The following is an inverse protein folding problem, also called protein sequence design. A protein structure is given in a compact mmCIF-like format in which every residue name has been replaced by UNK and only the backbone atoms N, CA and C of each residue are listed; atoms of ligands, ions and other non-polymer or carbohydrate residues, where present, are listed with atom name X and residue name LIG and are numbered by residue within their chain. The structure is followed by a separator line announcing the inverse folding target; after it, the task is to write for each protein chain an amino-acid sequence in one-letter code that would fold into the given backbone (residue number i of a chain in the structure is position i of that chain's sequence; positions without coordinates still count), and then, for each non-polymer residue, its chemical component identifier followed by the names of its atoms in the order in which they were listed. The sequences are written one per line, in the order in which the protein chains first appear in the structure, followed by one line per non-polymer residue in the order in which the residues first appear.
data_IF_335008498123
#
_entry.id   IF_335008498123
#
_cell.length_a   1.000
_cell.length_b   1.000
_cell.length_c   1.000
_cell.angle_alpha   90.00
_cell.angle_beta   90.00
_cell.angle_gamma   90.00
#
_symmetry.space_group_name_H-M   'P 1'
#
loop_
_entity.id
_entity.type
_entity.pdbx_description
1 polymer ?
#
# COMPACT_ATOMS: atom_id res chain seq x y z
N UNK A 1 18.18 -24.64 -5.66
CA UNK A 1 16.15 -24.69 -5.87
C UNK A 1 16.59 -23.17 -5.85
N UNK A 2 16.09 -22.42 -6.50
CA UNK A 2 16.55 -21.08 -7.14
C UNK A 2 16.04 -20.39 -5.91
N UNK A 3 16.73 -19.21 -5.26
CA UNK A 3 15.87 -18.58 -4.81
C UNK A 3 14.52 -17.15 -5.06
N UNK A 4 14.66 -17.51 -6.78
CA UNK A 4 13.06 -16.89 -7.50
C UNK A 4 11.80 -17.05 -6.85
N UNK A 5 11.82 -18.24 -5.79
CA UNK A 5 10.21 -18.32 -5.69
C UNK A 5 9.72 -17.41 -4.44
N UNK A 6 10.44 -16.15 -4.13
CA UNK A 6 9.70 -15.69 -2.76
C UNK A 6 10.34 -13.96 -3.03
N UNK A 7 9.84 -13.95 -4.78
CA UNK A 7 9.88 -12.28 -4.90
C UNK A 7 8.21 -11.97 -4.83
N UNK A 8 8.15 -11.90 -3.81
CA UNK A 8 6.74 -11.55 -2.96
C UNK A 8 6.42 -9.73 -3.78
N UNK A 9 7.05 -9.44 -4.90
CA UNK A 9 7.16 -7.78 -5.65
C UNK A 9 6.56 -7.82 -6.69
N UNK A 10 6.06 -8.74 -7.17
CA UNK A 10 4.81 -8.99 -7.84
C UNK A 10 3.41 -8.98 -7.85
N UNK A 11 3.69 -8.61 -6.59
CA UNK A 11 1.91 -8.64 -6.30
C UNK A 11 1.41 -7.16 -7.31
N UNK A 12 0.34 -7.49 -7.85
CA UNK A 12 -0.84 -6.78 -8.51
C UNK A 12 -0.56 -5.17 -8.25
N UNK A 13 0.88 -4.61 -8.82
CA UNK A 13 0.86 -2.96 -8.96
C UNK A 13 -0.25 -2.10 -9.90
N UNK A 14 -1.36 -1.44 -9.10
CA UNK A 14 -2.20 -0.86 -9.66
C UNK A 14 -2.54 -0.65 -11.16
N UNK A 15 -1.12 -0.65 -11.57
CA UNK A 15 -0.67 -0.53 -13.14
C UNK A 15 -1.05 -1.53 -13.70
N UNK A 16 -1.65 -3.01 -13.39
CA UNK A 16 -2.50 -4.14 -13.98
C UNK A 16 -3.87 -3.99 -14.50
N UNK A 17 -4.48 -2.39 -14.34
CA UNK A 17 -5.66 -2.36 -14.63
C UNK A 17 -6.35 -2.55 -15.99
N UNK A 18 -5.22 -2.02 -16.86
CA UNK A 18 -5.33 -2.06 -18.10
C UNK A 18 -4.77 -3.73 -19.24
N UNK A 19 -6.35 -3.98 -19.71
CA UNK A 19 -6.41 -4.80 -20.60
C UNK A 19 -7.14 -5.88 -20.15
N UNK A 20 -8.19 -6.16 -20.09
CA UNK A 20 -8.88 -7.44 -21.17
C UNK A 20 -9.67 -8.53 -21.68
N UNK A 21 -10.05 -9.25 -20.81
CA UNK A 21 -11.19 -10.36 -21.00
C UNK A 21 -10.20 -12.11 -20.58
N UNK A 22 -10.20 -12.23 -19.43
CA UNK A 22 -10.17 -13.48 -18.86
C UNK A 22 -10.90 -13.40 -17.80
N UNK A 23 -12.21 -14.91 -16.91
CA UNK A 23 -12.44 -14.63 -15.53
C UNK A 23 -11.67 -14.52 -14.28
N UNK A 24 -10.34 -15.09 -14.86
CA UNK A 24 -8.95 -14.79 -13.88
C UNK A 24 -8.72 -13.25 -13.98
N UNK A 25 -8.36 -12.31 -14.80
CA UNK A 25 -8.57 -11.07 -14.86
C UNK A 25 -9.56 -10.24 -13.97
N UNK A 26 -10.63 -10.76 -14.27
CA UNK A 26 -11.79 -9.81 -13.58
C UNK A 26 -11.73 -10.40 -12.02
N UNK A 27 -11.44 -11.57 -11.47
CA UNK A 27 -11.09 -11.68 -10.62
C UNK A 27 -10.15 -10.95 -9.63
N UNK A 28 -8.60 -10.92 -10.41
CA UNK A 28 -7.68 -10.61 -9.83
C UNK A 28 -7.97 -8.71 -9.81
N UNK A 29 -8.60 -8.33 -11.20
CA UNK A 29 -9.07 -6.96 -10.53
C UNK A 29 -10.26 -6.39 -9.77
N UNK A 30 -10.87 -7.47 -9.35
CA UNK A 30 -12.08 -7.41 -8.14
C UNK A 30 -11.51 -7.32 -6.62
N UNK A 31 -9.78 -8.01 -6.73
CA UNK A 31 -9.48 -8.29 -5.75
C UNK A 31 -8.75 -6.77 -5.41
N UNK A 32 -7.97 -6.62 -6.59
CA UNK A 32 -7.13 -5.06 -6.26
C UNK A 32 -8.10 -3.95 -5.75
N UNK A 33 -8.88 -4.07 -6.56
CA UNK A 33 -10.12 -3.05 -6.23
C UNK A 33 -10.78 -3.28 -4.49
N UNK A 34 -10.97 -4.30 -3.76
CA UNK A 34 -11.59 -4.88 -2.72
C UNK A 34 -10.77 -3.49 -1.48
N UNK A 35 -11.13 -2.40 -1.08
CA UNK A 35 -10.17 -1.85 -0.18
C UNK A 35 -10.20 -2.52 1.39
N UNK A 36 -10.69 -3.43 1.23
CA UNK A 36 -10.10 -4.43 2.41
C UNK A 36 -9.42 -5.85 2.26
N UNK A 37 -8.97 -6.04 0.50
CA UNK A 37 -8.09 -7.29 0.60
C UNK A 37 -6.92 -7.37 1.23
N UNK A 38 -6.64 -6.31 1.50
CA UNK A 38 -5.36 -6.45 2.09
C UNK A 38 -5.24 -6.20 3.58
N UNK A 39 -6.25 -5.92 4.14
CA UNK A 39 -6.81 -5.94 5.54
C UNK A 39 -6.68 -7.03 5.83
N UNK A 40 -6.05 -6.97 7.49
CA UNK A 40 -6.77 -8.68 8.27
C UNK A 40 -8.04 -8.40 8.63
N UNK A 41 -9.02 -9.33 8.08
CA UNK A 41 -10.11 -9.58 8.41
C UNK A 41 -10.16 -10.23 9.99
N UNK A 42 -10.71 -9.37 10.60
CA UNK A 42 -11.12 -10.17 12.33
C UNK A 42 -12.16 -11.12 12.73
N UNK A 43 -12.15 -12.19 12.22
CA UNK A 43 -12.96 -13.22 12.21
C UNK A 43 -13.27 -14.13 13.16
N UNK A 44 -14.31 -14.43 13.58
CA UNK A 44 -14.91 -15.88 14.75
C UNK A 44 -14.27 -16.79 13.74
N UNK A 45 -13.69 -18.06 14.36
CA UNK A 45 -13.48 -19.51 13.54
C UNK A 45 -14.55 -19.77 12.55
N UNK A 46 -15.32 -19.92 13.24
CA UNK A 46 -16.86 -20.37 12.67
C UNK A 46 -17.55 -19.79 11.29
N UNK A 47 -16.24 -18.96 11.22
CA UNK A 47 -16.99 -17.86 10.02
C UNK A 47 -15.98 -17.77 8.83
N UNK A 48 -14.83 -17.75 9.56
CA UNK A 48 -13.16 -18.07 8.97
C UNK A 48 -13.49 -19.68 8.27
N UNK A 49 -13.65 -20.35 8.74
CA UNK A 49 -14.23 -22.10 8.14
C UNK A 49 -15.24 -21.92 7.02
N UNK A 50 -15.90 -21.32 6.92
CA UNK A 50 -17.12 -20.80 6.14
C UNK A 50 -16.94 -19.83 4.48
N UNK A 51 -14.99 -19.42 4.93
CA UNK A 51 -14.89 -18.87 3.65
C UNK A 51 -14.67 -19.86 2.07
N UNK A 52 -14.93 -19.47 1.19
CA UNK A 52 -15.16 -19.93 0.09
C UNK A 52 -13.85 -19.85 -0.88
N UNK A 53 -13.08 -20.70 -1.53
CA UNK A 53 -11.43 -20.70 -2.09
C UNK A 53 -12.50 -20.08 -3.14
N UNK A 54 -11.54 -19.20 -3.91
CA UNK A 54 -12.23 -18.83 -5.49
C UNK A 54 -11.15 -19.39 -6.06
N UNK A 55 -10.92 -20.24 -7.03
CA UNK A 55 -10.10 -20.54 -8.16
C UNK A 55 -8.74 -21.39 -7.16
N UNK A 56 -7.51 -21.53 -7.72
CA UNK A 56 -6.42 -22.11 -7.00
C UNK A 56 -5.09 -21.36 -6.61
N UNK A 57 -5.51 -19.83 -6.52
CA UNK A 57 -4.49 -19.15 -6.26
C UNK A 57 -4.42 -18.87 -4.66
N UNK A 58 -5.38 -19.28 -3.66
CA UNK A 58 -4.99 -19.17 -1.88
C UNK A 58 -5.79 -17.84 -2.07
N UNK A 59 -7.01 -17.66 -2.83
CA UNK A 59 -7.46 -16.62 -2.50
C UNK A 59 -9.02 -17.17 -2.22
N UNK A 60 -9.81 -16.42 -0.99
CA UNK A 60 -11.29 -16.83 -0.66
C UNK A 60 -11.93 -15.45 -0.44
N UNK A 61 -13.07 -15.99 -0.69
CA UNK A 61 -14.20 -15.09 -0.16
C UNK A 61 -15.04 -15.53 0.75
N UNK A 62 -15.66 -14.42 1.30
CA UNK A 62 -16.20 -13.87 2.72
C UNK A 62 -17.59 -13.08 2.28
N UNK A 63 -18.39 -14.00 1.88
CA UNK A 63 -19.72 -13.05 0.88
C UNK A 63 -19.16 -12.51 -0.33
N UNK A 64 -19.36 -11.09 -0.43
CA UNK A 64 -19.60 -9.95 -1.36
C UNK A 64 -17.74 -9.84 -1.33
N UNK A 65 -17.07 -9.96 -0.36
CA UNK A 65 -15.58 -9.16 0.32
C UNK A 65 -14.37 -10.45 -0.16
N UNK A 66 -13.38 -9.78 -0.27
CA UNK A 66 -12.31 -11.15 -0.64
C UNK A 66 -11.14 -11.18 0.49
N UNK A 67 -10.75 -12.18 1.09
CA UNK A 67 -10.02 -12.68 2.27
C UNK A 67 -8.72 -13.28 2.11
N UNK A 68 -7.72 -12.14 2.36
CA UNK A 68 -6.17 -12.91 1.57
C UNK A 68 -5.67 -12.97 3.52
N UNK A 69 -5.67 -12.19 4.25
CA UNK A 69 -5.32 -12.03 5.68
C UNK A 69 -6.46 -12.22 6.94
N UNK A 70 -5.84 -12.58 8.37
CA UNK A 70 -7.20 -13.14 9.21
C UNK A 70 -6.22 -12.72 10.37
N UNK A 71 -7.30 -12.49 11.47
CA UNK A 71 -6.75 -11.66 12.64
C UNK A 71 -7.78 -12.82 13.47
N UNK A 72 -7.34 -13.62 14.24
CA UNK A 72 -8.18 -14.95 14.91
C UNK A 72 -7.63 -14.78 16.49
N UNK A 73 -8.57 -14.94 17.39
CA UNK A 73 -8.43 -14.62 18.90
C UNK A 73 -8.75 -16.46 18.99
N UNK A 74 -8.44 -17.41 19.88
CA UNK A 74 -8.91 -18.12 20.37
C UNK A 74 -7.94 -19.14 21.90
N UNK A 75 -8.09 -19.99 22.03
CA UNK A 75 -7.24 -21.30 22.70
C UNK A 75 -6.51 -22.17 21.96
N UNK A 76 -5.41 -22.01 22.73
CA UNK A 76 -4.67 -23.37 21.91
C UNK A 76 -5.06 -24.72 22.55
N UNK A 77 -5.50 -25.59 21.57
CA UNK A 77 -5.90 -26.60 22.08
C UNK A 77 -5.17 -27.95 21.71
N UNK A 78 -4.73 -28.03 20.88
CA UNK A 78 -3.12 -28.81 20.76
C UNK A 78 -2.61 -27.99 19.53
N UNK A 79 -1.02 -28.73 20.14
CA UNK A 79 0.38 -28.17 19.92
C UNK A 79 1.05 -28.82 19.73
N UNK A 80 1.38 -29.19 17.87
CA UNK A 80 2.80 -30.53 17.50
C UNK A 80 4.12 -29.24 17.14
N UNK A 81 4.70 -29.66 17.57
CA UNK A 81 6.18 -29.48 17.27
C UNK A 81 6.85 -29.82 16.16
N UNK A 82 7.50 -28.98 15.22
CA UNK A 82 8.21 -29.63 14.30
C UNK A 82 9.74 -28.59 14.66
N UNK A 83 10.63 -29.50 13.52
CA UNK A 83 11.64 -28.51 13.70
C UNK A 83 12.24 -27.42 13.09
N UNK A 84 10.90 -26.62 12.41
CA UNK A 84 10.80 -25.24 11.77
C UNK A 84 9.56 -24.25 12.26
N UNK A 85 9.22 -24.99 12.71
CA UNK A 85 7.41 -24.36 12.89
C UNK A 85 6.59 -25.56 14.03
N UNK A 86 6.09 -24.76 14.61
CA UNK A 86 4.51 -25.12 15.44
C UNK A 86 3.23 -25.38 14.35
N UNK A 87 2.68 -26.11 14.79
CA UNK A 87 0.90 -26.93 14.22
C UNK A 87 0.44 -26.78 15.44
N UNK A 88 -0.42 -25.40 15.23
CA UNK A 88 -1.40 -25.11 16.79
C UNK A 88 -2.71 -25.59 15.97
N UNK A 89 -3.41 -25.96 16.83
CA UNK A 89 -5.19 -25.85 16.82
C UNK A 89 -5.31 -24.43 17.79
N UNK A 90 -6.41 -23.74 17.22
CA UNK A 90 -7.11 -22.81 17.98
C UNK A 90 -8.51 -22.49 17.94
N UNK A 91 -9.17 -22.79 19.23
CA UNK A 91 -10.60 -23.44 19.51
C UNK A 91 -11.08 -21.75 20.01
N UNK A 92 -12.19 -21.25 19.53
CA UNK A 92 -12.85 -19.97 20.37
C UNK A 92 -13.94 -20.04 20.41
N UNK A 93 -14.67 -21.05 20.73
CA UNK A 93 -15.70 -22.31 21.08
C UNK A 93 -17.21 -22.12 19.61
N UNK A 94 -16.43 -21.32 18.56
CA UNK A 94 -17.01 -21.43 17.59
C UNK A 94 -16.72 -22.12 16.16
N UNK A 95 -15.55 -22.85 16.71
CA UNK A 95 -14.70 -23.07 15.18
C UNK A 95 -13.31 -23.67 16.09
N UNK A 96 -12.62 -24.52 15.64
CA UNK A 96 -11.68 -25.07 15.60
C UNK A 96 -10.34 -24.49 14.03
N UNK A 97 -9.56 -23.91 14.22
CA UNK A 97 -8.64 -23.82 12.71
C UNK A 97 -7.31 -24.61 13.48
N UNK A 98 -6.42 -24.61 12.35
CA UNK A 98 -4.91 -25.14 12.03
C UNK A 98 -4.46 -24.13 11.98
N UNK A 99 -3.31 -23.43 12.51
CA UNK A 99 -2.36 -22.52 12.11
C UNK A 99 -1.16 -23.37 12.28
N UNK A 100 -0.53 -22.60 11.54
CA UNK A 100 1.56 -22.92 11.27
C UNK A 100 2.25 -21.69 11.93
N UNK A 101 3.23 -21.79 12.93
CA UNK A 101 3.29 -20.50 13.67
C UNK A 101 5.21 -21.20 13.07
N UNK A 102 5.96 -20.08 12.11
CA UNK A 102 6.84 -20.26 12.49
C UNK A 102 7.94 -20.14 13.14
N UNK A 103 8.88 -21.10 13.60
CA UNK A 103 10.05 -20.60 14.23
C UNK A 103 10.70 -19.65 13.76
N UNK A 104 11.38 -18.53 14.37
CA UNK A 104 12.69 -17.54 13.73
C UNK A 104 13.79 -18.65 14.02
N UNK A 105 15.07 -18.58 12.83
CA UNK A 105 15.84 -19.39 12.44
C UNK A 105 16.96 -18.47 13.21
N UNK A 106 18.12 -19.03 13.95
CA UNK A 106 18.90 -18.20 15.07
C UNK A 106 19.97 -17.47 14.14
N UNK A 107 19.86 -17.62 12.73
CA UNK A 107 20.62 -16.73 11.91
C UNK A 107 20.33 -14.98 11.21
N UNK A 108 18.86 -15.07 12.15
CA UNK A 108 18.59 -13.45 11.85
C UNK A 108 18.66 -12.94 13.14
N UNK A 109 18.63 -13.52 14.46
CA UNK A 109 18.98 -12.51 15.50
C UNK A 109 20.44 -12.85 15.50
N UNK A 110 21.22 -13.83 15.35
CA UNK A 110 22.71 -13.79 15.60
C UNK A 110 23.19 -12.49 14.15
N UNK A 111 22.61 -12.49 13.18
CA UNK A 111 23.59 -11.58 12.01
C UNK A 111 23.00 -9.81 12.29
N UNK A 112 21.85 -9.64 13.26
CA UNK A 112 21.52 -8.19 13.95
C UNK A 112 22.31 -8.17 15.11
N UNK A 113 23.04 -8.86 15.90
CA UNK A 113 23.66 -8.70 17.40
C UNK A 113 25.12 -8.72 16.64
N UNK A 114 25.42 -9.22 15.64
CA UNK A 114 27.02 -8.80 14.67
C UNK A 114 27.24 -7.69 14.02
N UNK A 115 25.88 -7.10 13.44
CA UNK A 115 26.19 -6.07 12.76
C UNK A 115 26.23 -4.95 14.41
N UNK A 116 25.64 -5.06 14.88
CA UNK A 116 25.55 -4.08 16.23
C UNK A 116 26.69 -4.40 17.20
N UNK A 117 27.75 -5.61 17.01
CA UNK A 117 28.68 -5.43 17.78
C UNK A 117 29.53 -4.91 16.79
N UNK A 118 30.10 -4.26 15.71
CA UNK A 118 31.09 -4.16 14.64
C UNK A 118 31.30 -2.49 15.20
N UNK A 119 30.77 -1.85 15.47
CA UNK A 119 30.36 -0.51 15.45
C UNK A 119 30.50 0.36 16.79
N UNK A 120 31.55 0.94 17.32
CA UNK A 120 30.89 1.89 18.40
C UNK A 120 31.08 1.45 20.34
N UNK A 121 32.00 1.83 20.83
CA UNK A 121 32.06 1.98 22.44
C UNK A 121 31.30 2.68 22.92
N UNK A 122 29.99 2.84 22.86
CA UNK A 122 29.24 4.38 22.87
C UNK A 122 27.68 3.29 23.91
N UNK A 123 28.08 3.47 25.01
CA UNK A 123 27.34 2.57 25.78
C UNK A 123 25.37 3.33 25.49
N UNK A 124 25.48 4.13 25.17
CA UNK A 124 24.32 5.29 25.33
C UNK A 124 23.70 4.88 24.02
N UNK A 125 24.49 4.79 22.64
CA UNK A 125 23.74 4.17 21.54
C UNK A 125 23.57 3.11 21.65
N UNK A 126 23.94 1.71 22.23
CA UNK A 126 23.38 0.61 22.21
C UNK A 126 22.43 0.18 23.24
N UNK A 127 21.95 1.46 24.08
CA UNK A 127 21.04 1.78 24.94
C UNK A 127 19.75 2.15 24.00
N UNK A 128 20.16 3.03 23.15
CA UNK A 128 19.04 3.81 22.22
C UNK A 128 19.15 2.58 20.96
N UNK A 129 19.36 1.68 20.60
CA UNK A 129 19.31 0.88 19.59
C UNK A 129 18.26 -0.52 20.68
N UNK A 130 18.97 -0.74 21.53
CA UNK A 130 18.18 -2.03 22.62
C UNK A 130 16.56 -1.09 22.90
N UNK A 131 16.63 -0.07 23.10
CA UNK A 131 15.06 0.64 23.52
C UNK A 131 14.18 0.57 22.15
N UNK A 132 15.13 0.98 20.99
CA UNK A 132 14.05 1.18 19.86
C UNK A 132 13.69 0.15 19.42
N UNK A 133 14.67 -1.15 19.51
CA UNK A 133 14.16 -2.07 19.29
C UNK A 133 13.03 -2.62 20.44
N UNK A 134 13.45 -2.29 21.51
CA UNK A 134 12.24 -3.03 22.23
C UNK A 134 11.02 -2.28 22.23
N UNK A 135 10.94 -0.64 21.32
CA UNK A 135 9.70 -0.53 21.12
C UNK A 135 9.49 -0.54 19.86
N UNK A 136 10.42 -0.94 19.00
CA UNK A 136 9.69 -1.59 17.88
C UNK A 136 8.90 -3.09 17.74
N UNK A 137 9.50 -3.95 18.93
CA UNK A 137 8.69 -4.85 19.43
C UNK A 137 7.61 -4.83 20.29
N UNK A 138 7.36 -3.39 20.78
CA UNK A 138 6.00 -3.31 21.46
C UNK A 138 5.20 -2.54 20.76
N UNK A 139 5.79 -2.47 20.17
CA UNK A 139 4.10 -1.39 18.84
C UNK A 139 3.60 -1.85 17.88
N UNK A 140 4.75 -3.42 17.34
CA UNK A 140 4.22 -4.33 16.36
C UNK A 140 4.18 -5.50 17.09
N UNK A 141 3.07 -5.47 16.85
CA UNK A 141 2.62 -7.32 17.57
C UNK A 141 4.06 -8.16 17.68
N UNK A 142 4.17 -8.66 19.13
CA UNK A 142 5.24 -9.27 19.73
C UNK A 142 5.64 -10.32 18.22
N UNK A 143 6.99 -9.75 17.91
CA UNK A 143 8.00 -10.49 17.12
C UNK A 143 8.30 -11.92 17.57
N UNK A 144 8.76 -13.11 17.16
CA UNK A 144 9.05 -14.06 17.66
C UNK A 144 10.19 -14.08 18.25
N UNK A 145 10.57 -13.49 19.54
CA UNK A 145 11.79 -13.85 19.83
C UNK A 145 11.81 -15.42 20.44
N UNK A 146 12.61 -16.02 19.91
CA UNK A 146 13.12 -17.53 21.00
C UNK A 146 12.61 -17.86 22.43
N UNK A 147 13.11 -16.77 23.56
CA UNK A 147 12.74 -16.92 24.50
C UNK A 147 10.68 -16.84 25.16
N UNK A 148 10.14 -16.61 23.96
CA UNK A 148 8.61 -16.61 24.24
C UNK A 148 7.72 -17.50 23.64
N UNK A 149 8.89 -18.88 22.52
CA UNK A 149 8.15 -19.44 22.11
C UNK A 149 8.17 -20.59 22.93
N UNK A 150 8.41 -20.47 23.65
CA UNK A 150 8.54 -21.69 25.40
C UNK A 150 7.46 -21.28 25.97
N UNK A 151 6.67 -20.62 25.76
CA UNK A 151 5.24 -20.16 26.41
C UNK A 151 3.89 -20.69 25.47
N UNK A 152 4.27 -20.97 24.09
CA UNK A 152 3.27 -21.43 23.63
C UNK A 152 3.04 -22.58 23.99
N UNK A 153 1.87 -22.93 24.77
CA UNK A 153 1.66 -24.24 25.34
C UNK A 153 -0.03 -24.66 25.51
N UNK A 154 -0.45 -25.80 25.56
CA UNK A 154 -2.16 -26.00 25.33
C UNK A 154 -2.84 -25.05 26.90
N UNK A 155 -4.03 -24.79 26.24
CA UNK A 155 -4.73 -24.21 27.18
C UNK A 155 -4.62 -22.57 27.20
N UNK A 156 -3.22 -21.88 26.65
CA UNK A 156 -3.31 -20.14 26.30
C UNK A 156 -3.84 -19.85 25.43
N UNK A 157 -4.75 -18.84 25.87
CA UNK A 157 -5.42 -17.79 24.69
C UNK A 157 -4.63 -16.71 23.75
N UNK A 158 -4.91 -17.00 22.66
CA UNK A 158 -3.75 -16.19 21.63
C UNK A 158 -4.63 -15.39 20.82
N UNK A 159 -4.18 -14.41 20.71
CA UNK A 159 -4.36 -13.56 19.20
C UNK A 159 -3.61 -13.48 18.41
N UNK A 160 -3.77 -14.28 16.87
CA UNK A 160 -2.89 -14.61 16.07
C UNK A 160 -3.47 -14.18 14.42
N UNK A 161 -2.27 -13.36 13.89
CA UNK A 161 -2.36 -12.26 12.80
C UNK A 161 -1.90 -13.41 11.60
N UNK A 162 -2.56 -13.55 10.43
CA UNK A 162 -1.90 -14.50 9.41
C UNK A 162 -2.18 -14.86 7.92
N UNK A 163 -1.47 -14.86 7.31
CA UNK A 163 -2.44 -15.37 5.73
C UNK A 163 -3.11 -16.90 5.56
N UNK A 164 -4.31 -16.53 5.10
CA UNK A 164 -5.30 -17.72 4.71
C UNK A 164 -4.85 -18.55 3.87
N UNK A 165 -4.28 -20.20 3.98
CA UNK A 165 -3.89 -21.12 2.93
C UNK A 165 -4.85 -22.06 2.86
N UNK A 166 -5.21 -23.07 1.67
CA UNK A 166 -5.32 -24.27 1.62
C UNK A 166 -4.74 -25.29 2.00
N UNK A 167 -4.81 -26.32 2.57
CA UNK A 167 -3.74 -27.12 3.17
C UNK A 167 -4.93 -28.63 3.53
N UNK A 168 -4.56 -29.18 1.89
CA UNK A 168 -4.85 -30.60 2.03
C UNK A 168 -6.86 -30.25 2.15
N UNK A 169 -7.15 -29.41 1.24
CA UNK A 169 -8.62 -29.43 1.40
C UNK A 169 -9.69 -28.41 1.98
N UNK A 170 -8.43 -28.36 3.77
CA UNK A 170 -8.91 -27.60 4.79
C UNK A 170 -8.41 -26.39 4.47
N UNK A 171 -8.99 -25.20 5.48
CA UNK A 171 -7.99 -23.66 6.23
C UNK A 171 -7.02 -24.11 6.85
N UNK A 172 -6.10 -23.58 6.40
CA UNK A 172 -4.83 -23.21 7.75
C UNK A 172 -4.62 -22.07 7.61
N UNK A 173 -3.93 -21.51 8.53
CA UNK A 173 -3.63 -19.79 8.72
C UNK A 173 -1.69 -20.20 8.99
N UNK A 174 -1.31 -19.60 8.32
CA UNK A 174 0.04 -19.53 8.21
C UNK A 174 0.14 -17.98 8.93
N UNK A 175 0.94 -18.35 10.16
CA UNK A 175 0.84 -17.03 11.09
C UNK A 175 2.38 -15.87 10.46
N UNK A 176 2.15 -14.76 11.01
CA UNK A 176 3.32 -13.46 10.91
C UNK A 176 3.07 -13.70 12.26
N UNK A 177 2.57 -13.73 12.81
CA UNK A 177 2.73 -12.43 14.54
C UNK A 177 1.40 -13.14 15.40
N UNK A 178 1.67 -13.54 17.12
CA UNK A 178 0.90 -13.75 17.55
C UNK A 178 0.99 -13.03 18.55
N UNK A 179 -0.18 -12.85 20.10
CA UNK A 179 0.47 -12.56 21.38
C UNK A 179 -0.65 -12.82 21.76
N UNK A 180 -0.15 -13.13 23.45
CA UNK A 180 -0.93 -14.05 24.10
C UNK A 180 -1.88 -13.01 24.92
N UNK A 181 -3.06 -13.67 25.17
CA UNK A 181 -3.87 -12.94 25.93
C UNK A 181 -4.05 -13.28 27.49
N UNK A 182 -3.97 -12.42 28.08
CA UNK A 182 -4.03 -12.78 29.86
C UNK A 182 -4.94 -12.40 30.45
N UNK A 183 -6.15 -11.82 29.90
CA UNK A 183 -7.37 -11.10 30.17
C UNK A 183 -8.74 -11.78 30.03
N UNK A 184 -9.83 -12.45 30.39
CA UNK A 184 -10.73 -12.97 30.10
C UNK A 184 -11.65 -11.82 29.30
N UNK A 185 -11.80 -10.60 29.95
CA UNK A 185 -12.63 -9.31 29.12
C UNK A 185 -11.98 -8.86 28.43
N UNK A 186 -10.82 -9.47 27.70
CA UNK A 186 -10.39 -8.79 26.41
C UNK A 186 -11.14 -10.02 24.87
N UNK A 187 -10.65 -11.47 25.68
CA UNK A 187 -11.37 -12.35 24.62
C UNK A 187 -12.92 -12.03 24.26
N UNK A 188 -13.80 -11.34 25.20
CA UNK A 188 -15.00 -11.71 25.44
C UNK A 188 -15.55 -10.52 24.56
N UNK A 189 -14.36 -9.01 24.47
CA UNK A 189 -14.49 -7.73 23.75
C UNK A 189 -14.03 -8.25 22.13
N UNK A 190 -13.09 -8.92 21.91
CA UNK A 190 -12.53 -9.68 20.73
C UNK A 190 -13.98 -10.14 20.38
N UNK A 191 -14.49 -11.02 20.80
CA UNK A 191 -15.80 -11.65 19.94
C UNK A 191 -16.63 -10.80 20.21
N UNK A 192 -16.83 -10.08 20.78
CA UNK A 192 -18.42 -8.74 20.01
C UNK A 192 -17.72 -8.00 19.16
N UNK A 193 -16.59 -7.70 19.04
CA UNK A 193 -15.77 -6.92 18.02
C UNK A 193 -15.80 -7.72 16.50
N UNK A 194 -15.60 -8.89 16.72
CA UNK A 194 -15.66 -9.27 15.27
C UNK A 194 -17.01 -9.73 14.84
N UNK A 195 -17.67 -9.65 15.28
CA UNK A 195 -19.01 -9.87 14.82
C UNK A 195 -19.88 -8.57 14.62
N UNK A 196 -19.74 -7.38 15.51
CA UNK A 196 -19.96 -6.39 15.20
C UNK A 196 -18.84 -6.56 13.72
N UNK A 197 -18.17 -6.76 13.52
CA UNK A 197 -17.03 -6.23 11.93
C UNK A 197 -17.91 -7.12 11.01
N UNK A 198 -18.36 -8.01 11.22
CA UNK A 198 -18.55 -9.13 10.19
C UNK A 198 -20.54 -8.39 9.86
N UNK A 199 -20.91 -7.75 10.73
CA UNK A 199 -22.67 -7.70 10.62
C UNK A 199 -22.44 -6.13 9.79
N UNK A 200 -21.33 -5.38 9.94
CA UNK A 200 -21.36 -3.70 9.67
C UNK A 200 -20.56 -3.43 8.66
N UNK A 201 -19.48 -4.25 8.55
CA UNK A 201 -18.55 -4.08 7.53
C UNK A 201 -18.34 -5.11 6.14
N UNK A 202 -18.15 -6.74 7.14
CA UNK A 202 -17.86 -7.52 6.15
C UNK A 202 -18.59 -7.95 5.16
N UNK A 203 -19.74 -7.57 5.68
CA UNK A 203 -20.91 -8.34 4.70
C UNK A 203 -21.47 -7.52 3.82
N UNK A 204 -21.38 -5.86 4.02
CA UNK A 204 -21.55 -4.93 3.22
C UNK A 204 -20.84 -5.24 1.80
N UNK A 205 -21.44 -4.99 0.56
CA UNK A 205 -21.33 -5.06 -0.71
C UNK A 205 -20.50 -3.95 -1.22
N UNK A 206 -19.29 -4.09 -1.79
CA UNK A 206 -18.72 -3.19 -2.45
C UNK A 206 -18.94 -3.41 -3.64
N UNK A 207 -19.12 -2.04 -4.60
CA UNK A 207 -18.87 -2.21 -6.27
C UNK A 207 -17.60 -1.98 -6.57
N UNK A 208 -16.55 -2.61 -7.04
CA UNK A 208 -15.79 -2.95 -8.11
C UNK A 208 -14.97 -1.81 -9.27
N UNK A 209 -16.41 -1.43 -9.96
CA UNK A 209 -16.52 -0.48 -10.85
C UNK A 209 -16.32 1.27 -9.74
N UNK A 210 -17.27 1.21 -9.27
CA UNK A 210 -17.27 2.81 -8.55
C UNK A 210 -16.02 2.72 -7.60
N UNK A 211 -15.28 1.72 -7.10
CA UNK A 211 -13.87 1.90 -6.60
C UNK A 211 -13.01 2.40 -7.89
N UNK A 212 -13.09 1.97 -8.96
CA UNK A 212 -12.14 2.40 -9.94
C UNK A 212 -11.78 3.82 -10.42
N UNK A 213 -13.90 4.04 -10.67
CA UNK A 213 -13.84 5.17 -11.22
C UNK A 213 -13.56 6.16 -9.99
N UNK A 214 -13.10 5.98 -9.02
CA UNK A 214 -12.48 7.03 -8.03
C UNK A 214 -11.35 6.95 -7.99
N UNK A 215 -11.00 5.60 -7.87
CA UNK A 215 -9.21 5.77 -7.87
C UNK A 215 -8.91 6.10 -9.12
N UNK A 216 -8.78 6.06 -10.13
CA UNK A 216 -8.95 7.11 -11.76
C UNK A 216 -9.50 8.57 -11.44
N UNK A 217 -10.25 8.83 -10.79
CA UNK A 217 -10.67 10.39 -10.32
C UNK A 217 -9.31 10.93 -9.44
N UNK A 218 -9.06 10.16 -8.45
CA UNK A 218 -8.13 10.27 -7.58
C UNK A 218 -6.58 10.36 -8.41
N UNK A 219 -6.37 9.65 -8.90
CA UNK A 219 -4.87 9.41 -9.74
C UNK A 219 -4.70 10.55 -10.58
N UNK A 220 -5.94 11.52 -11.02
CA UNK A 220 -6.21 12.32 -12.44
C UNK A 220 -6.00 13.59 -11.06
N UNK A 221 -6.24 13.83 -10.40
CA UNK A 221 -6.35 14.81 -9.07
C UNK A 221 -4.78 14.80 -8.67
N UNK A 222 -4.26 14.03 -8.22
CA UNK A 222 -2.87 13.83 -7.74
C UNK A 222 -1.88 13.95 -8.53
N UNK A 223 -2.10 13.76 -9.84
CA UNK A 223 -1.34 13.64 -11.17
C UNK A 223 -0.72 15.37 -11.15
N UNK A 224 -2.26 15.70 -11.59
CA UNK A 224 -2.59 17.66 -11.55
C UNK A 224 -1.55 17.86 -10.77
N UNK A 225 -2.26 17.84 -9.40
CA UNK A 225 -1.24 18.15 -8.12
C UNK A 225 0.35 18.30 -8.42
N UNK A 226 1.03 17.02 -8.76
CA UNK A 226 1.87 16.54 -8.16
C UNK A 226 2.76 17.13 -9.71
N UNK A 227 2.17 17.46 -11.06
CA UNK A 227 2.23 18.58 -11.46
C UNK A 227 2.42 19.91 -11.39
N UNK A 228 1.98 20.29 -10.61
CA UNK A 228 1.62 21.65 -10.09
C UNK A 228 2.90 22.05 -9.25
N UNK A 229 2.56 21.03 -8.07
CA UNK A 229 3.94 21.38 -7.30
C UNK A 229 5.62 21.36 -7.97
N UNK A 230 5.58 20.57 -8.78
CA UNK A 230 7.15 20.33 -9.73
C UNK A 230 7.39 21.62 -10.60
N UNK A 231 6.09 22.09 -10.86
CA UNK A 231 6.40 23.34 -11.90
C UNK A 231 6.07 24.28 -11.09
N UNK A 232 6.05 24.77 -10.15
CA UNK A 232 6.21 25.86 -8.97
C UNK A 232 7.59 25.88 -8.45
N UNK A 233 7.98 24.19 -8.22
CA UNK A 233 9.31 24.48 -7.92
C UNK A 233 10.31 25.36 -8.84
N UNK A 234 10.38 24.39 -10.14
CA UNK A 234 11.20 24.42 -11.31
C UNK A 234 11.29 26.50 -11.59
N UNK A 235 9.91 27.01 -11.27
CA UNK A 235 9.20 28.30 -11.88
C UNK A 235 10.35 29.15 -10.99
N UNK A 236 10.46 28.90 -9.39
CA UNK A 236 11.12 29.29 -8.10
C UNK A 236 13.18 29.36 -8.55
N UNK A 237 13.73 27.68 -8.93
CA UNK A 237 14.64 27.75 -8.93
C UNK A 237 15.23 28.37 -10.23
N UNK A 238 14.37 28.43 -10.93
CA UNK A 238 14.58 29.24 -12.29
C UNK A 238 14.61 30.59 -12.74
N UNK A 239 13.92 30.86 -11.12
CA UNK A 239 13.62 33.14 -10.79
C UNK A 239 13.01 33.43 -11.84
N UNK A 240 12.01 32.49 -12.39
CA UNK A 240 10.57 32.82 -13.53
C UNK A 240 9.72 33.74 -12.87
N UNK A 241 9.95 35.07 -12.62
CA UNK A 241 8.86 35.66 -11.74
C UNK A 241 7.54 36.16 -12.64
N UNK A 242 8.45 36.44 -14.13
CA UNK A 242 7.85 37.08 -15.15
C UNK A 242 7.84 36.41 -16.16
N UNK A 243 7.20 35.88 -16.99
CA UNK A 243 6.96 35.01 -18.00
C UNK A 243 6.05 34.71 -18.98
N UNK A 244 6.26 34.51 -20.40
CA UNK A 244 5.53 34.37 -21.59
C UNK A 244 5.06 32.81 -21.51
N UNK A 245 4.01 32.43 -22.20
CA UNK A 245 3.83 31.17 -22.38
C UNK A 245 4.85 30.14 -23.03
N UNK A 246 5.31 31.27 -24.08
CA UNK A 246 6.58 30.60 -24.91
C UNK A 246 7.58 30.31 -24.15
N UNK A 247 7.81 31.02 -22.71
CA UNK A 247 9.08 30.56 -22.23
C UNK A 247 9.10 29.54 -21.48
N UNK A 248 7.53 29.02 -20.67
CA UNK A 248 7.47 27.67 -20.41
C UNK A 248 7.42 26.63 -21.40
N UNK A 249 6.92 26.96 -22.30
CA UNK A 249 7.47 25.79 -23.83
C UNK A 249 8.90 25.73 -24.00
N UNK A 250 9.58 26.84 -23.78
CA UNK A 250 10.82 26.38 -24.34
C UNK A 250 12.00 26.22 -23.27
N UNK A 251 11.60 25.68 -22.01
CA UNK A 251 12.05 25.68 -20.51
C UNK A 251 12.37 24.06 -20.84
N UNK A 252 13.36 23.68 -21.27
CA UNK A 252 13.86 22.33 -21.23
C UNK A 252 13.17 21.04 -19.98
N UNK A 253 13.57 21.70 -18.97
CA UNK A 253 13.34 20.79 -17.60
C UNK A 253 11.69 20.73 -17.07
N UNK A 254 10.90 21.75 -17.82
CA UNK A 254 9.76 22.18 -17.35
C UNK A 254 8.94 20.37 -18.64
N UNK A 255 9.72 20.96 -19.74
CA UNK A 255 9.05 19.92 -21.05
C UNK A 255 9.73 18.33 -20.72
N UNK A 256 10.87 18.34 -20.02
CA UNK A 256 11.10 16.99 -20.21
C UNK A 256 10.14 16.27 -18.57
N UNK A 257 9.60 16.93 -17.43
CA UNK A 257 9.05 16.86 -16.64
C UNK A 257 7.51 16.49 -17.17
N UNK A 258 6.58 17.37 -17.69
CA UNK A 258 5.19 17.35 -18.25
C UNK A 258 5.29 15.83 -19.32
N UNK A 259 6.54 15.75 -20.20
CA UNK A 259 6.41 14.71 -20.94
C UNK A 259 6.45 13.29 -20.16
N UNK A 260 7.06 13.28 -19.27
CA UNK A 260 7.58 11.85 -18.26
C UNK A 260 6.19 11.64 -17.42
N UNK A 261 5.70 12.61 -16.88
CA UNK A 261 4.19 12.36 -16.52
C UNK A 261 3.18 12.64 -16.94
N UNK A 262 3.51 12.55 -18.63
CA UNK A 262 1.75 11.66 -19.26
C UNK A 262 2.32 10.70 -19.81
N UNK A 263 3.55 10.20 -19.87
CA UNK A 263 3.63 8.74 -20.24
C UNK A 263 3.66 8.03 -19.02
N UNK A 264 2.81 6.97 -18.84
CA UNK A 264 2.85 6.13 -17.59
C UNK A 264 3.84 5.12 -17.91
N UNK A 265 4.87 5.16 -17.24
CA UNK A 265 5.80 4.05 -16.84
C UNK A 265 5.21 2.47 -16.98
N UNK A 266 5.48 2.58 -18.52
CA UNK A 266 5.26 0.94 -19.20
C UNK A 266 6.57 0.10 -18.41
N UNK A 267 6.51 -0.66 -17.57
CA UNK A 267 7.17 -1.63 -16.98
C UNK A 267 7.36 -2.83 -17.81
N UNK A 268 8.00 -2.59 -19.00
CA UNK A 268 7.17 -4.06 -19.99
C UNK A 268 8.44 -5.01 -20.31
N UNK A 269 8.64 -6.16 -20.10
CA UNK A 269 9.51 -6.98 -19.45
C UNK A 269 9.72 -7.62 -21.31
N UNK A 270 10.80 -7.32 -22.27
CA UNK A 270 11.15 -8.07 -23.03
C UNK A 270 10.97 -7.04 -24.78
N UNK A 271 11.79 -6.44 -25.01
CA UNK A 271 11.84 -6.35 -26.60
C UNK A 271 10.93 -7.00 -27.69
N UNK A 272 10.31 -6.38 -28.23
CA UNK A 272 9.58 -6.17 -29.66
C UNK A 272 9.86 -4.90 -30.49
N UNK A 273 10.90 -4.57 -31.33
CA UNK A 273 11.51 -3.72 -32.25
C UNK A 273 10.19 -3.55 -33.20
N UNK A 274 10.50 -2.60 -34.42
CA UNK A 274 11.68 -1.64 -33.99
C UNK A 274 10.95 -0.35 -34.72
N UNK A 275 12.11 1.18 -34.83
CA UNK A 275 11.60 2.78 -35.84
C UNK A 275 10.82 1.78 -37.10
N UNK A 276 9.80 2.96 -37.36
CA UNK A 276 9.86 3.90 -38.52
C UNK A 276 8.43 4.28 -38.15
N UNK A 277 8.15 5.64 -38.10
CA UNK A 277 7.20 6.56 -38.38
C UNK A 277 6.75 6.89 -37.13
N UNK A 278 7.85 7.91 -36.28
CA UNK A 278 7.27 9.11 -35.68
C UNK A 278 7.56 10.48 -36.23
N UNK A 279 7.20 11.41 -36.90
CA UNK A 279 7.37 12.62 -37.53
C UNK A 279 7.38 13.62 -36.14
N UNK A 280 8.64 13.97 -35.85
CA UNK A 280 9.46 14.69 -34.84
C UNK A 280 8.24 16.21 -34.85
N UNK A 281 7.17 16.25 -35.89
CA UNK A 281 6.56 17.33 -35.51
C UNK A 281 5.18 17.40 -34.35
N UNK A 282 4.89 16.01 -33.90
CA UNK A 282 3.80 15.89 -32.85
C UNK A 282 4.24 16.02 -31.31
N UNK A 283 5.39 15.62 -30.76
CA UNK A 283 6.12 16.36 -29.10
C UNK A 283 5.75 17.41 -29.31
N UNK A 284 5.81 18.26 -30.49
CA UNK A 284 6.07 20.07 -29.76
C UNK A 284 4.31 20.65 -29.97
N UNK A 285 3.19 19.81 -30.38
CA UNK A 285 1.93 20.05 -30.37
C UNK A 285 1.28 19.80 -29.13
N UNK A 286 2.11 18.74 -28.15
CA UNK A 286 1.55 18.11 -27.19
C UNK A 286 2.25 18.65 -25.95
N UNK A 287 3.27 19.43 -25.95
CA UNK A 287 4.13 19.96 -24.86
C UNK A 287 2.83 21.39 -24.88
N UNK A 288 2.60 22.04 -25.79
CA UNK A 288 2.17 23.23 -25.90
C UNK A 288 0.44 22.81 -25.25
N UNK A 289 0.10 21.88 -25.46
CA UNK A 289 -1.26 21.22 -24.82
C UNK A 289 -1.27 21.01 -23.22
N UNK A 290 0.18 20.75 -22.79
CA UNK A 290 0.20 20.61 -21.13
C UNK A 290 0.39 21.35 -20.88
N UNK A 291 1.35 22.62 -21.55
CA UNK A 291 1.18 23.95 -20.85
C UNK A 291 0.34 24.65 -20.52
N UNK A 292 -0.36 24.65 -21.76
CA UNK A 292 -1.91 25.80 -21.62
C UNK A 292 -3.02 25.12 -20.44
N UNK A 293 -2.52 23.36 -20.19
CA UNK A 293 -3.42 22.81 -19.29
C UNK A 293 -2.79 23.05 -17.65
N UNK A 294 -1.57 23.08 -18.08
CA UNK A 294 -1.00 23.90 -16.27
C UNK A 294 -1.06 24.94 -16.12
N UNK A 295 -0.93 26.19 -17.42
CA UNK A 295 -1.28 27.12 -17.12
C UNK A 295 -2.94 27.86 -17.10
N UNK A 296 -3.97 26.88 -16.67
CA UNK A 296 -5.12 26.97 -16.23
C UNK A 296 -5.35 26.62 -14.76
N UNK A 297 -4.29 25.49 -14.39
CA UNK A 297 -4.25 25.00 -12.94
C UNK A 297 -3.82 25.86 -12.21
N UNK A 298 -2.35 26.60 -12.73
CA UNK A 298 -2.14 27.94 -11.81
C UNK A 298 -2.29 29.21 -11.90
N UNK A 299 -3.14 29.50 -12.69
CA UNK A 299 -4.25 30.78 -12.67
C UNK A 299 -4.99 30.25 -11.77
N UNK A 300 -6.11 28.85 -11.87
CA UNK A 300 -7.01 28.33 -11.02
C UNK A 300 -6.78 28.41 -9.49
N UNK A 301 -5.53 27.52 -9.42
CA UNK A 301 -5.25 27.98 -7.96
C UNK A 301 -4.36 29.20 -7.36
N UNK A 302 -4.00 29.96 -8.12
CA UNK A 302 -3.84 31.45 -7.60
C UNK A 302 -2.43 31.81 -7.42
N UNK A 303 -1.45 30.62 -8.30
CA UNK A 303 0.11 30.70 -8.09
C UNK A 303 0.77 31.71 -9.25
N UNK A 304 -0.29 32.10 -10.75
CA UNK A 304 0.13 32.84 -11.56
C UNK A 304 -1.30 33.80 -11.49
N UNK A 305 -0.82 35.54 -12.02
CA UNK A 305 -1.52 36.46 -12.72
C UNK A 305 -1.53 36.79 -13.65
N UNK A 306 -2.41 37.05 -14.51
CA UNK A 306 -2.14 37.99 -15.95
C UNK A 306 -1.64 39.05 -16.31
N UNK A 307 0.11 39.79 -16.09
CA UNK A 307 0.36 41.07 -16.39
C UNK A 307 -0.45 42.09 -17.20
N UNK A 308 -0.24 43.15 -16.72
CA UNK A 308 -0.81 44.42 -17.78
C UNK A 308 0.02 45.04 -18.63
N UNK A 309 1.04 44.35 -18.63
CA UNK A 309 2.31 44.50 -19.94
C UNK A 309 2.49 43.57 -20.81
N UNK A 310 2.08 43.45 -21.92
CA UNK A 310 2.30 42.17 -22.53
C UNK A 310 3.45 42.04 -23.00
N UNK A 311 4.85 41.35 -22.82
CA UNK A 311 5.97 41.35 -23.35
C UNK A 311 6.14 41.07 -25.11
N UNK A 312 6.31 41.55 -25.43
CA UNK A 312 6.58 41.09 -27.19
C UNK A 312 5.17 41.22 -27.99
N UNK A 313 4.23 41.55 -27.20
CA UNK A 313 2.73 41.46 -28.14
C UNK A 313 2.01 40.27 -27.43
N UNK A 314 2.67 39.65 -26.20
CA UNK A 314 2.23 38.63 -25.77
C UNK A 314 1.66 38.52 -24.33
N UNK A 315 0.33 37.59 -24.15
CA UNK A 315 0.37 37.81 -22.54
C UNK A 315 1.41 37.10 -21.70
N UNK A 316 1.87 38.29 -20.49
CA UNK A 316 2.70 37.69 -19.67
C UNK A 316 1.95 37.08 -18.14
N UNK A 317 2.85 36.16 -17.64
CA UNK A 317 2.28 35.81 -16.11
C UNK A 317 3.29 36.56 -15.21
N UNK A 318 2.88 36.82 -13.98
CA UNK A 318 3.58 36.88 -13.23
C UNK A 318 3.67 35.77 -12.08
N UNK A 319 4.36 35.24 -11.66
CA UNK A 319 4.44 34.04 -10.26
C UNK A 319 4.52 34.53 -9.46
N UNK A 320 4.08 34.09 -8.16
CA UNK A 320 3.86 34.67 -6.65
C UNK A 320 4.68 33.68 -5.81
N UNK A 321 5.84 33.91 -5.33
CA UNK A 321 6.21 33.14 -4.63
C UNK A 321 5.78 32.80 -3.31
N UNK A 322 6.14 31.47 -2.65
CA UNK A 322 5.26 30.92 -1.71
C UNK A 322 4.65 32.33 -0.64
N UNK A 323 5.72 33.55 -0.01
CA UNK A 323 5.27 34.54 0.73
C UNK A 323 4.56 35.24 0.58
N UNK A 324 4.13 35.36 -0.58
CA UNK A 324 3.17 36.24 -1.40
C UNK A 324 1.81 35.73 -2.01
N UNK A 325 1.31 35.01 -1.41
CA UNK A 325 0.13 34.49 -1.63
C UNK A 325 -1.01 35.93 -1.06
N UNK A 326 -1.84 36.06 -1.86
CA UNK A 326 -2.74 37.03 -1.19
C UNK A 326 -3.94 35.55 -1.43
N UNK A 327 -4.41 35.71 0.02
CA UNK A 327 -5.42 34.70 0.58
C UNK A 327 -6.65 35.15 -0.14
N UNK A 328 -6.59 33.81 -0.76
CA UNK A 328 -8.43 34.32 -1.84
C UNK A 328 -9.22 34.69 -0.33
N UNK A 329 -9.72 35.66 -0.47
CA UNK A 329 -10.99 35.68 0.58
C UNK A 329 -12.10 35.00 0.18
N UNK A 330 -12.30 34.13 1.17
CA UNK A 330 -13.39 33.06 1.01
C UNK A 330 -14.38 34.33 2.03
N UNK A 331 -14.70 35.30 1.19
CA UNK A 331 -15.97 36.39 1.61
C UNK A 331 -17.59 35.55 1.20
N UNK A 332 -18.35 35.10 1.65
CA UNK A 332 -19.51 35.33 1.44
C UNK A 332 -20.73 36.35 0.58
N UNK A 333 -21.15 35.97 0.14
CA UNK A 333 -22.47 36.89 0.38
C UNK A 333 -23.30 35.79 -0.73
#
# INVERSE_FOLDING_TARGET
MSLSLLDDSQWFSAATIALGKTFEEHAASSVVLDPLANEHYHLLISDLLKIHPAGDLNLFRFGPRWVLYVDIVGIIRTLFEREKFYLIELDDGTGCVTCTVWRQSDEYQSNQHRELSKNTADFEYTRVCEHLLSLACTGHSAWIREERLSLLQVGLSIRLRGRVKRFRGKINVNAFSYRVLSDAREELLEIIHRDRLRREIYQKPYDPGEIRDQVLKSLASNSAQLTITDACRILEEDSLYTFTKLDLCLNSRLADRLTANSNPVIFDPSDAAPDWLSDNSDGIRDVKNLVDELLKHLLAEGWIYPSSEPIGGRTAYHFLNGDNRVAGSSDSY
#
